data_IF_294617724366
#
_entry.id   IF_294617724366
#
_cell.length_a   1.000
_cell.length_b   1.000
_cell.length_c   1.000
_cell.angle_alpha   90.00
_cell.angle_beta   90.00
_cell.angle_gamma   90.00
#
_symmetry.space_group_name_H-M   'P 1'
#
loop_
_entity.id
_entity.type
_entity.pdbx_description
1 polymer ?
#
# COMPACT_ATOMS: atom_id res chain seq x y z
N UNK A 1 12.66 17.42 4.67
CA UNK A 1 12.83 16.38 3.41
C UNK A 1 11.42 15.64 3.00
N UNK A 2 10.67 16.08 1.41
CA UNK A 2 9.51 15.55 1.16
C UNK A 2 9.12 14.49 0.88
N UNK A 3 8.30 13.50 0.67
CA UNK A 3 8.27 12.77 0.00
C UNK A 3 6.76 12.32 -0.31
N UNK A 4 6.29 11.87 -1.46
CA UNK A 4 4.89 11.29 -1.90
C UNK A 4 4.97 9.95 -2.06
N UNK A 5 4.29 9.14 -1.21
CA UNK A 5 4.51 7.44 -1.08
C UNK A 5 3.16 7.15 -1.07
N UNK A 6 2.96 5.91 -2.08
CA UNK A 6 2.24 5.02 -1.65
C UNK A 6 1.73 4.19 -0.40
N UNK A 7 0.51 3.59 -0.05
CA UNK A 7 0.06 3.80 1.19
C UNK A 7 0.78 2.79 2.41
N UNK A 8 1.41 1.36 0.78
CA UNK A 8 1.59 0.52 1.11
C UNK A 8 3.23 0.42 1.59
N UNK A 9 4.03 1.81 1.57
CA UNK A 9 5.20 2.09 2.10
C UNK A 9 5.93 2.76 3.53
N UNK A 10 4.77 3.48 3.95
CA UNK A 10 3.98 4.01 5.34
C UNK A 10 4.45 3.47 6.70
N UNK A 11 4.43 2.30 6.68
CA UNK A 11 4.96 1.90 7.85
C UNK A 11 6.63 1.83 7.95
N UNK A 12 6.83 1.06 6.57
CA UNK A 12 8.44 1.12 6.28
C UNK A 12 8.98 2.49 6.53
N UNK A 13 9.08 3.61 5.78
CA UNK A 13 8.78 4.89 6.56
C UNK A 13 9.18 5.71 7.65
N UNK A 14 7.94 5.13 8.32
CA UNK A 14 7.57 6.21 9.66
C UNK A 14 9.42 5.68 10.64
N UNK A 15 8.85 3.86 10.62
CA UNK A 15 10.00 2.90 10.79
C UNK A 15 11.36 3.63 11.57
N UNK A 16 11.49 4.03 9.96
CA UNK A 16 13.49 4.30 9.61
C UNK A 16 13.54 5.92 9.72
N UNK A 17 12.31 6.96 10.20
CA UNK A 17 12.11 8.32 10.24
C UNK A 17 13.63 8.75 11.46
N UNK A 18 13.73 7.66 12.58
CA UNK A 18 14.58 8.61 13.72
C UNK A 18 16.27 8.17 13.40
N UNK A 19 15.45 6.91 12.67
CA UNK A 19 17.59 6.49 12.05
C UNK A 19 17.94 7.92 10.86
N UNK A 20 17.15 7.74 10.40
CA UNK A 20 17.17 9.21 9.12
C UNK A 20 17.58 10.24 9.61
N UNK A 21 17.01 10.53 10.36
CA UNK A 21 16.95 11.97 11.69
C UNK A 21 18.49 12.11 12.21
N UNK A 22 18.93 11.13 12.61
CA UNK A 22 20.51 10.86 13.20
C UNK A 22 21.43 11.25 12.88
N UNK A 23 21.14 10.14 11.35
CA UNK A 23 22.21 11.03 10.20
C UNK A 23 22.00 11.80 9.36
N UNK A 24 21.20 12.40 9.15
CA UNK A 24 21.27 13.66 8.36
C UNK A 24 20.74 14.94 9.17
N UNK A 25 20.43 14.90 10.44
CA UNK A 25 20.09 15.97 10.68
C UNK A 25 18.33 16.44 10.30
N UNK A 26 17.99 15.75 9.67
CA UNK A 26 16.56 16.24 8.99
C UNK A 26 15.54 15.27 9.30
N UNK A 27 14.48 16.26 9.32
CA UNK A 27 13.24 15.13 9.19
C UNK A 27 12.54 15.05 7.83
N UNK A 28 11.50 13.91 8.08
CA UNK A 28 10.45 13.60 6.91
C UNK A 28 9.42 14.10 6.96
N UNK A 29 8.86 14.79 5.88
CA UNK A 29 7.87 14.95 5.74
C UNK A 29 6.77 14.54 4.46
N UNK A 30 6.36 13.58 5.15
CA UNK A 30 5.76 12.55 4.23
C UNK A 30 4.42 12.61 4.08
N UNK A 31 3.80 12.75 2.89
CA UNK A 31 2.42 12.12 1.96
C UNK A 31 2.26 10.60 1.44
N UNK A 32 1.09 10.01 1.87
CA UNK A 32 0.87 8.50 1.70
C UNK A 32 -0.79 8.73 1.44
N UNK A 33 -1.10 8.20 0.18
CA UNK A 33 -1.97 7.74 -0.38
C UNK A 33 -2.01 6.60 -1.46
N UNK A 34 -3.03 6.94 -2.12
CA UNK A 34 -3.20 5.70 -3.67
C UNK A 34 -1.99 6.22 -4.91
N UNK A 35 -1.54 4.98 -5.07
CA UNK A 35 -0.03 5.59 -5.88
C UNK A 35 -0.65 6.33 -6.81
N UNK A 36 -1.37 6.51 -7.67
CA UNK A 36 -1.82 7.36 -8.50
C UNK A 36 -2.04 8.96 -8.03
N UNK A 37 -2.73 8.58 -6.71
CA UNK A 37 -2.87 9.86 -6.24
C UNK A 37 -1.50 10.91 -6.17
N UNK A 38 -0.37 10.20 -5.54
CA UNK A 38 0.82 10.26 -5.75
C UNK A 38 1.79 10.72 -6.63
N UNK A 39 0.94 10.23 -7.84
CA UNK A 39 1.88 10.35 -9.18
C UNK A 39 1.28 12.02 -9.62
N UNK A 40 -0.24 12.04 -9.60
CA UNK A 40 -1.16 13.16 -9.44
C UNK A 40 -0.61 14.18 -9.31
N UNK A 41 -0.45 14.45 -8.12
CA UNK A 41 0.55 15.12 -7.14
C UNK A 41 1.90 15.86 -7.39
N UNK A 42 2.69 15.13 -7.87
CA UNK A 42 4.17 14.74 -8.30
C UNK A 42 4.16 15.47 -9.30
N UNK A 43 3.11 15.46 -10.37
CA UNK A 43 2.95 15.80 -11.77
C UNK A 43 2.55 17.22 -11.66
N UNK A 44 1.61 17.46 -10.79
CA UNK A 44 1.04 19.17 -10.01
C UNK A 44 2.05 19.78 -9.88
N UNK A 45 2.92 19.43 -9.59
CA UNK A 45 4.55 20.11 -9.15
C UNK A 45 4.19 20.29 -7.62
N UNK A 46 4.17 18.56 -6.62
CA UNK A 46 3.77 19.31 -5.03
C UNK A 46 5.41 18.70 -5.10
N UNK A 47 5.88 19.46 -4.04
CA UNK A 47 7.70 19.63 -3.50
C UNK A 47 7.62 18.01 -3.16
N UNK A 48 8.64 17.48 -4.04
CA UNK A 48 8.90 15.68 -3.57
C UNK A 48 10.20 15.85 -4.07
N UNK A 49 10.95 15.08 -2.93
CA UNK A 49 12.78 14.72 -2.75
C UNK A 49 12.73 13.43 -2.98
N UNK A 50 11.67 12.49 -2.55
CA UNK A 50 11.82 11.07 -2.52
C UNK A 50 10.18 10.26 -3.35
N UNK A 51 9.81 9.93 -4.01
CA UNK A 51 9.18 9.39 -4.69
C UNK A 51 8.87 7.29 -4.78
N UNK A 52 7.74 6.89 -3.73
CA UNK A 52 7.56 5.52 -3.78
C UNK A 52 6.80 5.23 -4.09
N UNK A 53 6.19 4.66 -5.50
CA UNK A 53 5.26 4.09 -6.24
C UNK A 53 5.18 2.56 -6.85
N UNK A 54 4.14 2.25 -7.54
CA UNK A 54 4.71 1.37 -8.50
C UNK A 54 5.54 1.15 -9.44
N UNK A 55 6.27 -0.34 -9.79
CA UNK A 55 7.34 0.17 -10.34
C UNK A 55 7.21 0.14 -11.56
N UNK A 56 6.26 0.33 -12.08
CA UNK A 56 5.51 1.17 -13.63
C UNK A 56 5.32 2.49 -13.88
N UNK A 57 4.84 2.66 -12.43
CA UNK A 57 4.97 4.48 -12.55
C UNK A 57 6.15 5.23 -11.94
N UNK A 58 7.16 4.16 -11.82
CA UNK A 58 8.28 4.82 -11.48
C UNK A 58 9.46 5.03 -12.79
N UNK A 59 8.95 4.03 -13.49
CA UNK A 59 9.42 3.78 -14.98
C UNK A 59 8.72 4.92 -15.81
N UNK A 60 7.38 5.56 -15.83
CA UNK A 60 6.49 6.01 -16.40
C UNK A 60 7.37 7.89 -16.17
N UNK A 61 7.81 8.29 -15.06
CA UNK A 61 8.11 9.59 -14.34
C UNK A 61 9.23 9.33 -14.82
N UNK A 62 10.09 8.25 -14.86
CA UNK A 62 11.82 8.54 -15.63
C UNK A 62 11.43 8.61 -16.34
N UNK A 63 10.60 8.27 -18.02
CA UNK A 63 10.75 8.51 -18.95
C UNK A 63 9.95 10.16 -19.72
N UNK A 64 9.36 10.06 -18.71
CA UNK A 64 8.96 12.20 -18.28
C UNK A 64 9.55 12.79 -17.71
N UNK A 65 10.78 12.76 -17.29
CA UNK A 65 11.97 13.39 -16.90
C UNK A 65 11.17 13.27 -14.93
N UNK A 66 10.58 13.08 -14.71
CA UNK A 66 10.17 13.52 -12.96
C UNK A 66 11.05 12.93 -12.37
N UNK A 67 11.54 11.47 -12.70
CA UNK A 67 12.41 10.90 -12.05
C UNK A 67 13.83 10.60 -12.11
N UNK A 68 14.65 10.90 -11.51
CA UNK A 68 16.22 10.47 -12.01
C UNK A 68 16.81 9.40 -12.53
N UNK A 69 17.14 9.30 -13.94
CA UNK A 69 17.23 8.26 -14.39
C UNK A 69 18.59 7.49 -13.27
N UNK A 70 18.25 6.14 -13.33
CA UNK A 70 19.29 5.21 -12.55
C UNK A 70 19.14 5.38 -10.91
N UNK A 71 18.14 6.08 -10.52
CA UNK A 71 17.87 6.31 -9.40
C UNK A 71 16.78 4.97 -8.59
N UNK A 72 16.08 4.66 -9.38
CA UNK A 72 15.08 3.67 -9.23
C UNK A 72 15.67 2.46 -8.17
N UNK A 73 14.84 1.89 -7.37
CA UNK A 73 15.25 1.04 -6.54
C UNK A 73 14.12 0.19 -6.12
N UNK A 74 13.95 -0.94 -6.27
CA UNK A 74 13.01 -1.50 -5.29
C UNK A 74 12.69 -2.31 -3.67
N UNK A 75 12.11 -1.89 -3.38
CA UNK A 75 11.34 -2.10 -2.41
C UNK A 75 11.49 -3.66 -1.32
N UNK A 76 11.00 -4.25 -2.56
CA UNK A 76 9.65 -5.26 -2.70
C UNK A 76 8.55 -5.44 -3.44
N UNK A 77 8.52 -6.89 -3.23
CA UNK A 77 6.60 -6.74 -3.72
C UNK A 77 6.16 -7.04 -2.75
N UNK A 78 5.06 -6.85 -2.56
CA UNK A 78 3.77 -6.73 -1.41
C UNK A 78 2.66 -7.33 -2.04
N UNK A 79 2.13 -8.48 -1.22
CA UNK A 79 0.99 -9.01 -2.13
C UNK A 79 -0.33 -8.45 -1.86
N UNK A 80 -1.19 -8.67 -2.55
CA UNK A 80 -2.85 -8.56 -1.59
C UNK A 80 -3.44 -9.33 -0.59
N UNK A 81 -3.75 -8.81 0.08
CA UNK A 81 -4.26 -9.64 1.11
C UNK A 81 -5.88 -9.39 1.84
N UNK A 82 -6.33 -10.70 2.59
CA UNK A 82 -7.74 -9.97 2.99
C UNK A 82 -7.38 -9.64 4.97
N UNK A 83 -8.23 -8.82 5.57
CA UNK A 83 -8.28 -8.83 6.67
C UNK A 83 -9.53 -8.85 7.59
N UNK A 84 -10.01 -9.58 8.96
CA UNK A 84 -10.49 -9.54 9.59
C UNK A 84 -10.31 -8.34 10.32
N UNK A 85 -11.02 -7.95 11.60
CA UNK A 85 -10.89 -7.35 12.72
C UNK A 85 -9.89 -8.19 13.86
N UNK A 86 -9.09 -7.61 14.59
CA UNK A 86 -8.65 -8.72 15.64
C UNK A 86 -9.65 -9.26 16.67
N UNK A 87 -9.34 -10.44 16.93
CA UNK A 87 -10.22 -11.35 17.92
C UNK A 87 -11.60 -11.93 16.83
N UNK A 88 -12.00 -11.56 15.22
CA UNK A 88 -13.13 -12.55 14.64
C UNK A 88 -12.83 -13.52 14.44
N UNK A 89 -13.61 -14.79 14.53
CA UNK A 89 -13.81 -15.64 13.35
C UNK A 89 -12.85 -15.82 12.72
N UNK A 90 -12.16 -16.92 12.31
CA UNK A 90 -11.41 -17.31 11.08
C UNK A 90 -12.32 -17.64 10.44
N UNK A 91 -12.24 -17.33 9.03
CA UNK A 91 -13.42 -17.90 7.52
C UNK A 91 -12.57 -18.68 6.98
N UNK A 92 -13.15 -19.65 6.26
CA UNK A 92 -12.47 -20.01 4.61
C UNK A 92 -12.49 -19.47 3.61
N UNK A 93 -10.90 -19.16 2.68
CA UNK A 93 -10.78 -18.03 1.99
C UNK A 93 -9.70 -18.41 1.23
N UNK A 94 -9.48 -19.86 1.19
CA UNK A 94 -8.65 -20.51 0.28
C UNK A 94 -8.52 -20.87 -1.19
N UNK A 95 -10.03 -20.36 -1.88
CA UNK A 95 -10.44 -20.46 -3.26
C UNK A 95 -11.59 -19.64 -3.53
N UNK A 96 -11.74 -19.83 -4.62
CA UNK A 96 -12.89 -18.60 -5.15
C UNK A 96 -14.25 -18.50 -4.55
N UNK A 97 -14.90 -19.93 -4.71
CA UNK A 97 -15.86 -20.07 -3.73
C UNK A 97 -15.83 -19.55 -2.46
N UNK A 98 -15.26 -20.39 -1.59
CA UNK A 98 -14.89 -19.48 -0.36
C UNK A 98 -14.67 -18.27 -0.03
N UNK A 99 -13.86 -17.56 -1.03
CA UNK A 99 -13.98 -16.12 -0.92
C UNK A 99 -15.51 -15.48 -1.26
N UNK A 100 -15.80 -16.18 -2.04
CA UNK A 100 -17.25 -15.57 -2.37
C UNK A 100 -18.27 -15.59 -1.63
N UNK A 101 -18.20 -16.84 -0.78
CA UNK A 101 -19.75 -16.91 0.21
C UNK A 101 -18.90 -16.04 1.56
N UNK A 102 -17.73 -16.09 2.09
CA UNK A 102 -17.27 -14.98 3.04
C UNK A 102 -17.84 -13.43 2.71
N UNK A 103 -17.82 -12.86 1.19
CA UNK A 103 -17.81 -11.98 1.11
C UNK A 103 -19.46 -11.79 1.28
N UNK A 104 -20.18 -12.36 0.36
CA UNK A 104 -21.23 -12.45 0.79
C UNK A 104 -22.27 -12.24 1.93
N UNK A 105 -21.55 -13.24 3.26
CA UNK A 105 -21.87 -12.43 4.32
C UNK A 105 -21.39 -11.72 4.88
N UNK A 106 -20.50 -10.82 4.47
CA UNK A 106 -19.94 -9.61 5.03
C UNK A 106 -21.17 -8.64 5.57
N UNK A 107 -21.10 -7.62 6.40
CA UNK A 107 -21.77 -6.51 6.53
C UNK A 107 -21.10 -5.42 6.46
N UNK A 108 -19.79 -5.09 6.04
CA UNK A 108 -19.13 -4.53 5.24
C UNK A 108 -17.62 -4.97 4.90
N UNK A 109 -17.43 -4.31 3.18
CA UNK A 109 -16.02 -4.56 2.72
C UNK A 109 -15.22 -3.23 2.48
N UNK A 110 -14.55 -3.07 3.53
CA UNK A 110 -13.21 -2.03 3.34
C UNK A 110 -12.24 -2.34 2.58
N UNK A 111 -11.83 -1.29 1.62
CA UNK A 111 -10.67 -1.37 0.77
C UNK A 111 -10.83 -0.20 0.05
N UNK A 112 -9.21 -0.03 -0.55
CA UNK A 112 -8.78 1.52 -1.03
C UNK A 112 -9.39 1.65 -2.12
N UNK A 113 -9.34 3.11 -2.98
CA UNK A 113 -9.73 3.57 -4.00
C UNK A 113 -9.46 2.77 -5.05
N UNK A 114 -10.87 2.31 -5.98
CA UNK A 114 -11.01 1.56 -6.56
C UNK A 114 -10.57 2.33 -8.28
N UNK A 115 -10.14 3.19 -8.07
CA UNK A 115 -9.49 3.84 -9.64
C UNK A 115 -7.83 4.16 -9.21
N UNK A 116 -7.75 4.51 -8.35
CA UNK A 116 -6.24 5.24 -7.82
C UNK A 116 -5.60 3.81 -7.11
N UNK A 117 -5.89 3.56 -6.81
CA UNK A 117 -5.23 2.18 -5.84
C UNK A 117 -4.79 1.50 -6.68
N UNK A 118 -3.27 0.61 -6.31
CA UNK A 118 -3.44 -0.62 -7.23
C UNK A 118 -4.20 -2.15 -6.38
N UNK A 119 -4.44 -1.98 -5.45
CA UNK A 119 -5.00 -2.74 -4.82
C UNK A 119 -6.87 -2.87 -4.93
N UNK A 120 -6.83 -1.52 -4.68
CA UNK A 120 -8.28 -1.14 -4.61
C UNK A 120 -9.14 -1.76 -6.67
N UNK A 121 -8.47 -0.79 -7.76
CA UNK A 121 -8.92 -1.50 -9.12
C UNK A 121 -8.68 -3.55 -8.75
N UNK A 122 -7.52 -3.56 -8.54
CA UNK A 122 -7.31 -5.49 -8.14
C UNK A 122 -8.92 -5.91 -7.57
N UNK A 123 -9.24 -5.31 -6.41
CA UNK A 123 -9.91 -5.89 -5.75
C UNK A 123 -11.63 -5.89 -6.50
N UNK A 124 -11.88 -4.85 -6.96
CA UNK A 124 -12.94 -4.22 -7.71
C UNK A 124 -12.82 -5.58 -8.78
N UNK A 125 -11.69 -5.85 -9.54
CA UNK A 125 -11.67 -6.60 -10.78
C UNK A 125 -11.98 -8.43 -10.17
N UNK A 126 -11.45 -8.53 -8.82
CA UNK A 126 -12.09 -9.82 -8.30
C UNK A 126 -13.54 -9.98 -8.28
N UNK A 127 -14.35 -8.80 -7.80
CA UNK A 127 -15.55 -8.60 -7.57
C UNK A 127 -16.35 -9.28 -8.57
N UNK A 128 -15.74 -8.68 -9.22
CA UNK A 128 -16.91 -8.86 -10.83
C UNK A 128 -16.25 -10.13 -11.14
N UNK A 129 -15.32 -10.48 -11.68
CA UNK A 129 -15.07 -11.83 -12.01
C UNK A 129 -15.95 -13.01 -11.40
N UNK A 130 -16.37 -12.62 -9.68
CA UNK A 130 -17.05 -13.34 -8.97
C UNK A 130 -18.67 -13.18 -9.03
N UNK A 131 -18.84 -12.13 -10.05
CA UNK A 131 -20.12 -11.22 -9.78
C UNK A 131 -21.09 -10.80 -8.71
N UNK A 132 -20.26 -9.91 -7.86
CA UNK A 132 -20.54 -9.74 -6.63
C UNK A 132 -20.87 -8.11 -6.77
N UNK A 133 -19.81 -7.45 -7.58
CA UNK A 133 -19.92 -6.14 -7.47
C UNK A 133 -20.96 -5.39 -7.27
N UNK A 134 -22.01 -5.24 -8.14
CA UNK A 134 -23.32 -5.34 -7.99
C UNK A 134 -24.11 -5.36 -6.97
N UNK A 135 -24.18 -6.97 -6.57
CA UNK A 135 -24.51 -7.21 -4.95
C UNK A 135 -24.36 -6.79 -3.96
N UNK A 136 -22.63 -6.57 -4.09
CA UNK A 136 -22.17 -6.07 -2.77
C UNK A 136 -22.43 -4.74 -2.78
N UNK A 137 -22.67 -4.13 -3.76
CA UNK A 137 -22.86 -2.46 -3.90
C UNK A 137 -23.25 -1.95 -1.91
N UNK A 138 -24.45 -2.44 -1.62
CA UNK A 138 -24.52 -1.46 -0.04
C UNK A 138 -23.72 -1.54 0.68
N UNK A 139 -22.98 -2.41 0.88
CA UNK A 139 -21.82 -2.69 1.89
C UNK A 139 -20.05 -2.19 1.31
N UNK A 140 -20.03 -2.07 0.14
CA UNK A 140 -18.44 -1.78 -0.15
C UNK A 140 -18.21 -0.83 0.17
N UNK A 141 -17.29 -0.42 1.08
CA UNK A 141 -16.38 0.74 1.42
C UNK A 141 -15.12 1.05 1.27
N UNK A 142 -15.27 2.11 0.30
CA UNK A 142 -14.00 2.38 0.26
C UNK A 142 -13.40 3.66 0.09
N UNK A 143 -12.51 3.94 0.83
CA UNK A 143 -10.96 5.09 1.17
C UNK A 143 -10.21 5.16 -0.01
N UNK A 144 -9.51 6.39 0.79
CA UNK A 144 -7.92 6.84 -0.26
C UNK A 144 -7.40 6.21 -0.04
N UNK A 145 -6.94 5.21 0.60
CA UNK A 145 -5.91 4.06 0.74
C UNK A 145 -6.51 3.03 1.76
N UNK A 146 -5.22 1.97 1.49
CA UNK A 146 -5.74 0.94 2.76
C UNK A 146 -5.19 0.79 3.94
N UNK A 147 -4.57 1.65 4.27
CA UNK A 147 -3.98 2.18 5.78
C UNK A 147 -5.67 2.58 6.03
N UNK A 148 -6.14 3.79 5.72
CA UNK A 148 -7.54 4.58 6.05
C UNK A 148 -8.45 3.29 6.12
N UNK A 149 -8.24 2.35 4.89
CA UNK A 149 -9.54 1.57 5.01
C UNK A 149 -9.56 0.45 5.88
N UNK A 150 -8.36 0.10 6.35
CA UNK A 150 -8.18 -0.77 7.54
C UNK A 150 -8.77 -0.31 9.17
N UNK A 151 -7.86 0.88 9.26
CA UNK A 151 -8.47 1.71 10.01
C UNK A 151 -9.92 1.99 10.84
N UNK A 152 -10.53 2.30 9.70
CA UNK A 152 -12.27 2.78 9.59
C UNK A 152 -12.51 1.25 9.78
N UNK A 153 -12.05 -0.01 9.13
CA UNK A 153 -13.13 -1.29 9.79
C UNK A 153 -12.37 -1.46 10.89
N UNK A 154 -11.49 -1.18 11.44
CA UNK A 154 -10.68 -1.19 13.20
C UNK A 154 -12.04 -0.66 14.09
N UNK A 155 -11.63 0.47 13.55
CA UNK A 155 -12.98 1.55 14.34
C UNK A 155 -14.38 1.40 14.62
N UNK A 156 -15.27 0.44 13.68
CA UNK A 156 -15.90 -0.18 13.71
C UNK A 156 -16.74 -1.28 14.53
N UNK A 157 -17.53 -1.34 15.05
CA UNK A 157 -17.95 -2.32 16.28
C UNK A 157 -18.78 -3.47 15.52
N UNK A 158 -19.36 -2.94 14.61
CA UNK A 158 -19.56 -3.92 13.55
C UNK A 158 -19.15 -5.22 13.21
N UNK A 159 -20.07 -6.80 13.49
CA UNK A 159 -19.45 -7.88 13.59
C UNK A 159 -19.42 -8.27 12.03
N UNK A 160 -18.44 -9.33 11.65
CA UNK A 160 -18.12 -9.70 10.15
C UNK A 160 -17.90 -8.83 9.12
N UNK A 161 -17.28 -7.93 8.86
CA UNK A 161 -16.66 -7.08 8.55
C UNK A 161 -15.39 -8.09 7.80
N UNK A 162 -14.90 -7.47 6.51
CA UNK A 162 -13.87 -7.62 5.62
C UNK A 162 -13.15 -7.06 4.92
N UNK A 163 -11.95 -7.01 5.33
CA UNK A 163 -10.30 -5.69 4.58
C UNK A 163 -10.02 -6.91 3.13
N UNK A 164 -9.55 -5.83 2.37
CA UNK A 164 -8.68 -6.10 1.00
C UNK A 164 -7.85 -4.75 0.71
N UNK A 165 -6.95 -5.00 1.19
CA UNK A 165 -5.41 -4.45 0.26
C UNK A 165 -4.35 -4.79 0.48
N UNK A 166 -3.23 -4.04 0.37
CA UNK A 166 -1.84 -3.98 0.39
C UNK A 166 -1.82 -4.96 2.04
N UNK A 167 -0.77 -6.16 1.98
CA UNK A 167 -0.47 -6.72 2.95
C UNK A 167 0.43 -5.60 4.48
N UNK A 168 1.28 -5.12 3.48
CA UNK A 168 2.09 -3.89 4.20
C UNK A 168 0.85 -3.11 4.99
N UNK A 169 -0.14 -2.45 4.34
CA UNK A 169 -1.50 -1.43 5.29
C UNK A 169 -2.31 -2.45 6.30
N UNK A 170 -2.25 -3.67 6.04
CA UNK A 170 -2.71 -4.37 7.08
C UNK A 170 -1.91 -4.90 8.29
N UNK A 171 -0.84 -5.10 7.87
CA UNK A 171 -0.10 -5.02 8.83
C UNK A 171 0.71 -4.06 9.83
N UNK A 172 0.36 -3.34 9.13
CA UNK A 172 0.90 -2.16 9.62
C UNK A 172 -0.21 -0.95 10.32
N UNK A 173 -1.69 -1.54 10.66
CA UNK A 173 -2.66 -1.19 10.93
C UNK A 173 -2.91 -1.86 12.30
N UNK A 174 -3.17 -1.51 13.60
CA UNK A 174 -3.67 -1.97 14.76
C UNK A 174 -4.90 -2.12 14.42
N UNK A 175 -5.64 -3.35 14.78
CA UNK A 175 -7.05 -3.92 15.49
C UNK A 175 -7.51 -4.48 14.37
N UNK A 176 -6.77 -4.98 13.53
CA UNK A 176 -6.98 -5.72 12.32
C UNK A 176 -5.57 -6.68 12.11
N UNK A 177 -6.32 -8.19 11.42
CA UNK A 177 -5.18 -9.06 11.43
C UNK A 177 -5.37 -10.10 10.22
N UNK A 178 -4.17 -9.82 9.25
CA UNK A 178 -3.89 -10.55 8.16
C UNK A 178 -4.67 -11.82 8.34
N UNK A 179 -5.53 -12.49 7.62
CA UNK A 179 -6.07 -13.90 8.07
C UNK A 179 -6.06 -14.69 6.30
N UNK A 180 -5.85 -13.92 5.48
CA UNK A 180 -5.26 -14.87 3.90
C UNK A 180 -5.06 -13.75 3.24
N UNK A 181 -3.87 -14.30 1.82
CA UNK A 181 -3.43 -13.66 0.83
C UNK A 181 -5.27 -14.02 -0.27
N UNK A 182 -4.90 -12.90 -1.16
CA UNK A 182 -6.19 -13.50 -2.62
C UNK A 182 -5.96 -15.30 -2.63
N UNK A 183 -7.24 -15.57 -3.18
CA UNK A 183 -6.64 -17.16 -3.96
C UNK A 183 -6.08 -17.29 -4.64
N UNK A 184 -5.11 -17.80 -5.13
CA UNK A 184 -3.75 -18.05 -6.57
C UNK A 184 -4.23 -17.70 -7.75
N UNK A 185 -5.78 -17.53 -8.14
CA UNK A 185 -6.53 -17.18 -9.29
C UNK A 185 -6.44 -15.62 -9.48
N UNK A 186 -6.60 -15.27 -8.01
CA UNK A 186 -6.66 -13.57 -7.89
C UNK A 186 -5.66 -13.01 -6.95
N UNK A 187 -4.43 -13.68 -7.19
CA UNK A 187 -3.38 -12.87 -6.38
C UNK A 187 -2.50 -11.70 -7.42
N UNK A 188 -2.21 -10.97 -6.82
CA UNK A 188 -1.69 -9.37 -6.91
C UNK A 188 -0.25 -9.63 -6.31
N UNK A 189 0.88 -9.61 -7.23
CA UNK A 189 2.12 -9.14 -6.02
C UNK A 189 2.42 -8.10 -7.22
N UNK A 190 2.97 -6.66 -6.22
CA UNK A 190 2.90 -5.48 -6.60
C UNK A 190 4.30 -4.84 -6.61
N UNK A 191 5.23 -4.50 -7.27
CA UNK A 191 6.44 -4.19 -6.86
C UNK A 191 6.23 -2.70 -6.42
N UNK A 192 7.19 -2.19 -5.39
CA UNK A 192 7.05 -1.20 -4.85
C UNK A 192 8.32 -0.52 -4.69
N UNK A 193 8.41 0.60 -5.89
CA UNK A 193 10.17 1.00 -6.16
C UNK A 193 9.70 2.45 -5.63
N UNK A 194 11.27 3.00 -5.23
CA UNK A 194 11.49 4.14 -5.28
C UNK A 194 12.31 4.75 -6.06
N UNK A 195 12.33 6.45 -6.37
CA UNK A 195 13.20 7.07 -7.13
C UNK A 195 13.17 8.63 -6.61
N UNK A 196 14.61 9.13 -6.84
CA UNK A 196 14.67 10.47 -6.30
C UNK A 196 14.44 11.48 -7.65
N UNK A 197 13.41 12.30 -7.16
CA UNK A 197 12.60 13.33 -8.10
C UNK A 197 13.73 14.81 -8.56
N UNK A 198 13.76 14.70 -10.35
CA UNK A 198 14.59 15.59 -10.88
C UNK A 198 14.46 16.63 -10.45
N UNK A 199 13.33 17.31 -9.44
CA UNK A 199 13.00 18.55 -8.70
C UNK A 199 13.37 18.42 -7.28
N UNK A 200 14.26 17.51 -6.35
CA UNK A 200 14.89 17.48 -4.93
C UNK A 200 15.06 18.76 -4.67
N UNK A 201 14.51 18.98 -3.57
CA UNK A 201 15.57 20.03 -3.14
C UNK A 201 16.54 19.78 -1.91
N UNK A 202 16.54 18.57 -1.56
CA UNK A 202 17.39 18.20 -0.71
C UNK A 202 17.52 16.47 -1.21
N UNK A 203 18.51 16.52 -2.39
CA UNK A 203 19.12 14.81 -3.25
C UNK A 203 19.82 14.26 -2.63
N UNK A 204 20.70 15.05 -1.79
CA UNK A 204 21.43 13.96 -0.78
C UNK A 204 21.13 13.13 0.37
N UNK A 205 19.94 13.82 0.80
CA UNK A 205 19.15 13.16 2.14
C UNK A 205 18.29 12.19 1.01
N UNK A 206 17.96 12.70 0.18
CA UNK A 206 16.71 11.76 -1.02
C UNK A 206 17.50 10.02 -0.82
N UNK A 207 19.20 10.30 -1.31
CA UNK A 207 19.93 9.23 -1.61
C UNK A 207 20.36 8.42 -0.76
N UNK A 208 20.77 9.14 0.73
CA UNK A 208 20.56 8.35 2.14
C UNK A 208 19.45 7.90 2.28
N UNK A 209 18.14 8.30 2.52
CA UNK A 209 16.96 7.53 2.70
C UNK A 209 16.46 6.16 2.09
N UNK A 210 16.78 6.43 0.38
CA UNK A 210 16.93 5.62 -0.17
C UNK A 210 17.54 4.16 0.00
N UNK A 211 18.93 4.53 0.37
CA UNK A 211 20.01 3.23 0.77
C UNK A 211 19.56 2.69 1.99
N UNK A 212 19.17 3.60 3.05
CA UNK A 212 17.98 3.21 4.29
C UNK A 212 16.93 2.32 4.33
N UNK A 213 16.32 2.59 3.15
CA UNK A 213 14.85 1.96 2.79
C UNK A 213 14.95 0.61 2.14
N UNK A 214 15.92 0.33 1.05
CA UNK A 214 16.39 -0.37 0.20
C UNK A 214 17.52 -1.29 0.80
N UNK A 215 17.88 -0.88 2.02
CA UNK A 215 19.26 -1.74 1.79
C UNK A 215 19.43 -2.42 3.72
N UNK A 216 20.55 -3.07 3.97
CA UNK A 216 20.39 -4.43 5.01
C UNK A 216 20.12 -3.84 6.23
N UNK A 217 19.56 -2.26 6.88
CA UNK A 217 18.89 -1.95 8.09
C UNK A 217 17.46 -1.92 8.02
N UNK A 218 17.08 -2.07 7.08
CA UNK A 218 15.79 -2.35 6.75
C UNK A 218 15.10 -3.37 6.63
N UNK A 219 15.74 -4.76 6.06
CA UNK A 219 15.73 -5.77 5.88
C UNK A 219 14.78 -6.25 6.39
N UNK A 220 15.07 -6.63 7.82
CA UNK A 220 13.89 -7.28 8.90
C UNK A 220 12.44 -6.52 9.29
N UNK A 221 12.56 -4.88 8.70
CA UNK A 221 11.34 -4.57 8.87
C UNK A 221 10.53 -4.26 7.67
N UNK A 222 11.16 -4.43 6.37
CA UNK A 222 10.63 -4.95 5.46
C UNK A 222 9.96 -6.35 5.01
N UNK A 223 10.46 -7.61 5.53
CA UNK A 223 9.82 -8.50 5.93
C UNK A 223 8.81 -8.66 7.03
N UNK A 224 9.13 -8.20 7.60
CA UNK A 224 7.40 -8.41 8.92
C UNK A 224 6.56 -7.73 8.30
N UNK A 225 6.70 -6.44 8.08
CA UNK A 225 5.37 -5.42 7.08
C UNK A 225 5.12 -6.10 5.98
N UNK A 226 5.50 -7.45 5.29
CA UNK A 226 5.19 -8.43 3.84
C UNK A 226 5.51 -7.91 2.95
N UNK A 227 6.84 -7.40 2.51
CA UNK A 227 7.76 -7.20 1.24
C UNK A 227 8.17 -8.39 1.43
N UNK A 228 8.34 -8.94 0.37
CA UNK A 228 8.97 -10.24 -0.29
C UNK A 228 10.10 -9.67 -1.30
N UNK A 229 11.08 -9.89 -1.13
CA UNK A 229 12.53 -9.80 -2.00
C UNK A 229 13.52 -10.60 -1.55
#
# INVERSE_FOLDING_TARGET
>A
MNILSGGAAAALVKAMQEAFTRETGAGIDGTFSAVGMMRDQLLAGAPCDLVILTAPLIDELIRSGHVVAGSAQSLGRVRTGIALRSGEPLRALANADELRTALRSAKGVYFPDAEKSTAGRHFMAVLRKLGLDQELGPVLRQYPNGETAMREMAACDAPGLIGCTQVTEINGTAGVDLVAMLPAEFELATDYTLGICTGARHPEQARVLAAMLTGPASAEIRRRGGFEF
#
